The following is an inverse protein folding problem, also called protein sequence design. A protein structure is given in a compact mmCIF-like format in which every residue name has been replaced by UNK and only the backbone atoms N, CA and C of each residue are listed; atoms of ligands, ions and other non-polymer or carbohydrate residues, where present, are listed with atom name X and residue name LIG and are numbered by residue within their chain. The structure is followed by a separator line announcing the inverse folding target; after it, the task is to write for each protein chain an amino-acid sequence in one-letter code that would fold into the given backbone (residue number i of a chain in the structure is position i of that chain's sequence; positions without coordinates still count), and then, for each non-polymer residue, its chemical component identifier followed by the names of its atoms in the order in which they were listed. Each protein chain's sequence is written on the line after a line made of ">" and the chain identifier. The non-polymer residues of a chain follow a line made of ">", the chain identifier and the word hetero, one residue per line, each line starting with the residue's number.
data_IF_273368225828
#
_entry.id   IF_273368225828
#
_cell.length_a   1.000
_cell.length_b   1.000
_cell.length_c   1.000
_cell.angle_alpha   90.00
_cell.angle_beta   90.00
_cell.angle_gamma   90.00
#
_symmetry.space_group_name_H-M   'P 1'
#
loop_
_entity.id
_entity.type
_entity.pdbx_description
1 polymer ?
#
# COMPACT_ATOMS: atom_id res chain seq x y z
N UNK A 1 -3.62 10.85 19.61
CA UNK A 1 -4.80 9.97 18.50
C UNK A 1 -3.87 9.06 17.51
N UNK A 2 -3.61 7.88 17.51
CA UNK A 2 -3.11 6.99 16.82
C UNK A 2 -3.65 6.62 15.58
N UNK A 3 -3.30 7.10 14.53
CA UNK A 3 -4.16 6.65 13.66
C UNK A 3 -3.57 5.58 13.01
N UNK A 4 -3.81 4.04 13.56
CA UNK A 4 -4.03 2.84 13.39
C UNK A 4 -4.28 2.06 12.09
N UNK A 5 -3.45 2.13 11.06
CA UNK A 5 -4.00 1.63 9.55
C UNK A 5 -4.72 0.10 10.08
N UNK A 6 -5.65 0.05 9.88
CA UNK A 6 -6.87 -1.06 10.07
C UNK A 6 -6.85 -1.75 8.59
N UNK A 7 -5.46 -2.85 8.27
CA UNK A 7 -5.50 -3.52 7.44
C UNK A 7 -6.78 -4.31 6.94
N UNK A 8 -7.51 -3.89 5.39
CA UNK A 8 -8.81 -3.98 4.91
C UNK A 8 -8.38 -5.66 4.79
N UNK A 9 -9.63 -6.52 5.09
CA UNK A 9 -10.17 -7.57 4.31
C UNK A 9 -9.34 -8.04 2.99
N UNK A 10 -9.27 -9.76 2.87
CA UNK A 10 -8.79 -9.82 1.50
C UNK A 10 -9.34 -9.51 0.13
N UNK A 11 -11.20 -9.52 0.56
CA UNK A 11 -12.36 -8.92 -0.66
C UNK A 11 -12.25 -7.57 -0.45
N UNK A 12 -11.75 -6.68 0.33
CA UNK A 12 -12.18 -5.15 -0.05
C UNK A 12 -10.82 -4.57 -0.58
N UNK A 13 -9.51 -5.33 -0.34
CA UNK A 13 -8.62 -4.99 -0.69
C UNK A 13 -8.63 -5.51 -2.59
N UNK A 14 -9.50 -6.41 -3.06
CA UNK A 14 -9.12 -6.69 -4.43
C UNK A 14 -10.45 -5.43 -5.12
N UNK A 15 -11.64 -5.07 -4.24
CA UNK A 15 -12.48 -4.34 -4.67
C UNK A 15 -11.71 -2.82 -4.96
N UNK A 16 -10.55 -2.67 -4.01
CA UNK A 16 -9.80 -1.28 -4.42
C UNK A 16 -8.99 -1.31 -5.23
N UNK A 17 -8.50 -2.46 -5.63
CA UNK A 17 -7.28 -2.35 -6.27
C UNK A 17 -7.78 -2.81 -7.65
N UNK A 18 -8.89 -3.33 -7.89
CA UNK A 18 -9.89 -3.41 -9.36
C UNK A 18 -10.21 -2.15 -9.16
N UNK A 19 -10.53 -1.26 -8.76
CA UNK A 19 -11.16 0.08 -8.57
C UNK A 19 -9.88 1.12 -9.25
N UNK A 20 -8.65 0.69 -9.01
CA UNK A 20 -7.71 1.58 -9.83
C UNK A 20 -6.96 0.54 -10.77
N UNK A 21 -7.52 -0.46 -11.36
CA UNK A 21 -7.34 -1.12 -12.56
C UNK A 21 -6.30 -2.25 -12.43
N UNK A 22 -5.89 -2.98 -11.40
CA UNK A 22 -5.15 -3.59 -10.85
C UNK A 22 -5.98 -4.74 -10.29
N UNK A 23 -5.29 -6.20 -11.40
CA UNK A 23 -6.22 -7.35 -10.78
C UNK A 23 -5.66 -8.13 -9.51
N UNK A 24 -4.49 -7.88 -8.83
CA UNK A 24 -4.07 -8.69 -7.74
C UNK A 24 -2.60 -8.07 -7.11
N UNK A 25 -2.63 -7.70 -6.07
CA UNK A 25 -1.00 -7.38 -5.56
C UNK A 25 -0.25 -8.05 -6.21
N UNK A 26 0.56 -7.17 -6.65
CA UNK A 26 2.17 -7.78 -7.65
C UNK A 26 3.14 -7.13 -6.62
N UNK A 27 4.59 -7.92 -6.60
CA UNK A 27 5.94 -7.03 -6.68
C UNK A 27 5.78 -5.32 -7.36
N UNK A 28 5.74 -4.39 -6.44
CA UNK A 28 5.80 -3.39 -7.44
C UNK A 28 7.32 -2.88 -7.02
N UNK A 29 7.99 -2.28 -8.63
CA UNK A 29 9.50 -2.09 -8.78
C UNK A 29 9.40 -0.78 -7.98
N UNK A 30 10.80 0.14 -7.57
CA UNK A 30 10.72 1.19 -7.03
C UNK A 30 10.14 2.02 -7.75
N UNK A 31 10.64 2.12 -9.64
CA UNK A 31 9.96 3.05 -10.07
C UNK A 31 8.51 3.31 -10.20
N UNK A 32 7.80 2.21 -10.29
CA UNK A 32 6.39 2.27 -10.24
C UNK A 32 5.55 2.21 -8.80
N UNK A 33 6.01 1.91 -7.55
CA UNK A 33 5.82 2.65 -6.22
C UNK A 33 6.17 4.16 -6.33
N UNK A 34 7.17 4.51 -6.27
CA UNK A 34 6.91 5.88 -6.73
C UNK A 34 6.23 6.58 -7.68
N UNK A 35 5.81 5.86 -9.12
CA UNK A 35 4.68 6.80 -9.45
C UNK A 35 3.08 6.26 -8.97
N UNK A 36 3.26 5.50 -8.13
CA UNK A 36 1.81 5.14 -7.44
C UNK A 36 1.60 5.79 -6.22
N UNK A 37 2.30 5.53 -5.17
CA UNK A 37 2.01 6.27 -3.89
C UNK A 37 3.17 7.97 -3.54
N UNK A 38 4.14 8.15 -4.82
CA UNK A 38 4.83 9.50 -4.55
C UNK A 38 5.74 9.49 -3.35
N UNK A 39 6.26 8.04 -3.14
CA UNK A 39 7.32 8.00 -1.67
C UNK A 39 7.70 6.61 -2.44
N UNK A 40 9.27 6.42 -1.68
CA UNK A 40 10.16 6.32 -2.01
C UNK A 40 9.92 4.52 -1.10
N UNK A 41 10.53 3.64 -1.28
CA UNK A 41 10.26 2.24 -0.52
C UNK A 41 11.01 2.76 1.00
N UNK A 42 11.89 3.37 1.26
CA UNK A 42 12.66 3.83 2.54
C UNK A 42 11.79 4.24 2.69
N UNK A 43 10.93 5.30 3.00
CA UNK A 43 9.69 6.12 3.19
C UNK A 43 8.62 5.17 3.47
N UNK A 44 8.33 4.54 2.80
CA UNK A 44 6.81 3.14 2.74
C UNK A 44 7.48 2.01 4.36
N UNK A 45 8.93 1.49 4.23
CA UNK A 45 9.21 0.87 5.08
C UNK A 45 9.26 1.71 6.44
N UNK A 46 9.79 2.72 6.31
CA UNK A 46 9.59 4.01 7.47
C UNK A 46 8.45 4.03 8.34
N UNK A 47 7.18 3.82 7.11
CA UNK A 47 5.79 4.67 7.54
C UNK A 47 5.21 3.03 7.85
N UNK A 48 5.64 1.79 7.07
CA UNK A 48 5.22 0.14 7.84
C UNK A 48 5.56 0.33 9.35
N UNK A 49 6.78 0.42 9.64
CA UNK A 49 7.07 0.22 11.24
C UNK A 49 6.44 1.15 11.98
N UNK A 50 5.72 2.28 11.94
CA UNK A 50 5.51 3.05 12.87
C UNK A 50 3.84 2.99 12.42
N UNK A 51 3.57 1.86 11.62
CA UNK A 51 2.02 0.94 11.30
C UNK A 51 1.01 2.36 10.71
N UNK A 52 1.73 3.67 9.86
CA UNK A 52 0.88 4.62 9.07
C UNK A 52 1.05 3.94 7.59
N UNK A 53 1.47 3.01 7.12
CA UNK A 53 1.21 2.71 5.87
C UNK A 53 0.53 0.99 5.68
N UNK A 54 -0.33 0.78 4.60
CA UNK A 54 -0.47 -0.89 4.63
C UNK A 54 0.41 -1.46 4.10
N UNK A 55 0.59 -2.48 5.06
CA UNK A 55 1.78 -3.74 4.77
C UNK A 55 1.00 -4.19 3.03
N UNK A 56 2.26 -4.27 2.17
CA UNK A 56 2.50 -4.83 0.92
C UNK A 56 2.38 -6.32 1.19
#
# INVERSE_FOLDING_TARGET
>A
MQNQFSTPTPESRRSILAEYGEQYDRLIREKERQRITSISRTTAYTLEKRRAFPYA
#
